data_IF_448415747848
#
_entry.id   IF_448415747848
#
_cell.length_a   1.000
_cell.length_b   1.000
_cell.length_c   1.000
_cell.angle_alpha   90.00
_cell.angle_beta   90.00
_cell.angle_gamma   90.00
#
_symmetry.space_group_name_H-M   'P 1'
#
loop_
_entity.id
_entity.type
_entity.pdbx_description
1 polymer ?
#
# COMPACT_ATOMS: atom_id res chain seq x y z
N UNK A 1 -44.34 -20.76 2.90
CA UNK A 1 -43.19 -20.40 4.43
C UNK A 1 -41.97 -20.74 4.54
N UNK A 2 -41.54 -21.96 3.98
CA UNK A 2 -40.45 -22.16 4.61
C UNK A 2 -38.76 -21.73 3.67
N UNK A 3 -39.56 -21.73 2.41
CA UNK A 3 -38.68 -20.83 1.42
C UNK A 3 -38.22 -19.05 1.64
N UNK A 4 -39.28 -18.51 2.29
CA UNK A 4 -38.91 -17.04 2.44
C UNK A 4 -37.85 -16.53 3.26
N UNK A 5 -37.73 -18.00 4.31
CA UNK A 5 -36.60 -17.69 5.40
C UNK A 5 -35.24 -17.81 5.12
N UNK A 6 -34.77 -18.47 3.98
CA UNK A 6 -33.77 -18.75 3.60
C UNK A 6 -33.30 -17.48 2.30
N UNK A 7 -34.32 -16.54 2.18
CA UNK A 7 -33.62 -15.08 1.09
C UNK A 7 -33.38 -13.88 2.12
N UNK A 8 -34.08 -14.06 3.59
CA UNK A 8 -33.13 -13.00 4.73
C UNK A 8 -31.91 -13.34 4.84
N UNK A 9 -31.29 -14.25 4.65
CA UNK A 9 -30.13 -14.57 5.78
C UNK A 9 -28.76 -14.46 4.87
N UNK A 10 -29.23 -14.02 2.93
CA UNK A 10 -28.41 -13.52 2.35
C UNK A 10 -28.04 -12.31 2.53
N UNK A 11 -28.81 -11.54 2.78
CA UNK A 11 -28.58 -9.72 3.08
C UNK A 11 -27.99 -9.16 4.25
N UNK A 12 -27.34 -10.52 4.73
CA UNK A 12 -26.41 -9.69 5.85
C UNK A 12 -25.17 -10.03 5.46
N UNK A 13 -24.90 -10.51 4.79
CA UNK A 13 -23.05 -10.56 3.82
C UNK A 13 -22.43 -9.44 3.22
N UNK A 14 -23.45 -8.16 3.34
CA UNK A 14 -22.52 -7.01 2.96
C UNK A 14 -21.65 -7.06 4.16
N UNK A 15 -20.10 -7.08 3.84
CA UNK A 15 -19.05 -7.20 4.23
C UNK A 15 -18.63 -5.52 4.34
N UNK A 16 -17.99 -5.56 5.60
CA UNK A 16 -17.14 -3.95 6.14
C UNK A 16 -16.08 -3.51 5.24
N UNK A 17 -16.13 -3.34 3.86
CA UNK A 17 -15.23 -2.60 3.29
C UNK A 17 -16.38 -2.34 2.08
N UNK A 18 -16.43 -0.74 2.89
CA UNK A 18 -16.77 0.23 1.85
C UNK A 18 -15.69 0.51 0.63
N UNK A 19 -16.92 0.54 -0.70
CA UNK A 19 -16.45 1.09 -1.91
C UNK A 19 -15.33 2.55 -2.13
N UNK A 20 -14.42 2.12 -2.49
CA UNK A 20 -13.40 2.90 -2.82
C UNK A 20 -14.04 4.34 -3.48
N UNK A 21 -13.46 4.99 -3.25
CA UNK A 21 -13.96 6.63 -3.88
C UNK A 21 -13.69 6.52 -5.68
N UNK A 22 -15.07 7.01 -6.29
CA UNK A 22 -14.62 6.93 -8.02
C UNK A 22 -13.98 7.87 -8.21
N UNK A 23 -12.14 7.53 -8.88
CA UNK A 23 -11.33 8.68 -8.82
C UNK A 23 -11.85 9.77 -9.87
N UNK A 24 -11.60 10.88 -9.36
CA UNK A 24 -11.41 12.44 -9.81
C UNK A 24 -10.68 12.28 -11.10
N UNK A 25 -10.84 12.50 -12.47
CA UNK A 25 -10.21 12.65 -13.31
C UNK A 25 -8.97 14.11 -13.46
N UNK A 26 -9.45 15.12 -12.57
CA UNK A 26 -8.60 16.25 -12.54
C UNK A 26 -7.10 16.26 -11.71
N UNK A 27 -7.15 14.59 -10.61
CA UNK A 27 -5.80 14.11 -10.46
C UNK A 27 -5.62 13.02 -10.79
N UNK A 28 -4.29 13.03 -10.64
CA UNK A 28 -3.25 11.47 -10.99
C UNK A 28 -3.77 10.71 -9.26
N UNK A 29 -3.91 9.23 -9.94
CA UNK A 29 -4.88 8.31 -8.86
C UNK A 29 -3.19 7.26 -8.95
N UNK A 30 -2.76 7.06 -7.56
CA UNK A 30 -1.50 6.10 -7.52
C UNK A 30 -2.39 4.70 -6.71
N UNK A 31 -2.08 3.74 -7.69
CA UNK A 31 -2.29 2.27 -6.79
C UNK A 31 -0.92 1.70 -5.93
N UNK A 32 -1.37 0.92 -4.86
CA UNK A 32 -0.22 0.64 -4.46
C UNK A 32 -0.35 -1.05 -4.23
N UNK A 33 0.98 -1.70 -4.39
CA UNK A 33 1.20 -3.03 -4.53
C UNK A 33 2.50 -3.43 -3.85
N UNK A 34 1.55 -4.79 -3.20
CA UNK A 34 3.41 -5.51 -2.55
C UNK A 34 2.58 -6.86 -3.16
N UNK A 35 3.41 -8.08 -3.05
CA UNK A 35 3.54 -9.43 -2.85
C UNK A 35 2.62 -9.81 -1.55
N UNK A 36 1.86 -10.98 -2.18
CA UNK A 36 0.77 -11.70 -1.21
C UNK A 36 1.27 -11.57 0.00
N UNK A 37 1.06 -11.80 1.30
CA UNK A 37 1.33 -11.80 2.76
C UNK A 37 1.98 -10.67 2.92
N UNK A 38 2.59 -9.22 2.48
CA UNK A 38 2.70 -8.09 2.71
C UNK A 38 1.90 -7.35 2.97
N UNK A 39 1.85 -5.96 3.58
CA UNK A 39 1.14 -4.65 3.31
C UNK A 39 1.81 -3.56 2.89
N UNK A 40 1.13 -2.68 1.76
CA UNK A 40 1.79 -1.53 1.69
C UNK A 40 0.58 -0.50 1.84
N UNK A 41 0.66 0.35 2.57
CA UNK A 41 -0.27 1.84 2.78
C UNK A 41 0.48 2.94 2.52
N UNK A 42 -0.84 3.92 1.79
CA UNK A 42 -0.73 4.91 2.03
C UNK A 42 -0.90 5.84 3.23
N UNK A 43 0.64 6.66 3.35
CA UNK A 43 0.52 7.24 4.56
C UNK A 43 0.49 8.97 4.61
N UNK A 44 1.50 9.23 3.93
CA UNK A 44 1.27 10.85 3.80
C UNK A 44 1.34 11.29 2.10
N UNK A 45 1.10 12.18 1.67
CA UNK A 45 1.41 13.36 0.58
C UNK A 45 2.09 14.73 1.17
N UNK A 46 3.27 15.05 0.83
CA UNK A 46 3.84 15.97 1.07
C UNK A 46 3.91 16.80 2.70
N UNK A 47 4.27 15.51 3.77
CA UNK A 47 4.21 15.33 4.90
C UNK A 47 2.76 15.58 5.32
N UNK A 48 1.95 15.86 4.71
CA UNK A 48 0.12 15.99 5.62
C UNK A 48 -0.15 14.16 5.61
N UNK A 49 -0.93 14.02 6.89
CA UNK A 49 -1.32 12.62 6.85
C UNK A 49 -2.67 12.34 6.01
N UNK A 50 -2.35 11.05 5.13
CA UNK A 50 -3.34 10.85 4.47
C UNK A 50 -4.26 9.79 4.58
N UNK A 51 -5.80 10.24 4.67
CA UNK A 51 -7.16 9.99 5.45
C UNK A 51 -7.13 8.24 4.79
N UNK A 52 -6.31 7.51 3.74
CA UNK A 52 -7.20 6.43 2.87
C UNK A 52 -5.49 5.86 3.07
N UNK A 53 -5.55 4.66 3.33
CA UNK A 53 -4.38 3.86 3.48
C UNK A 53 -4.18 3.06 1.79
N UNK A 54 -5.76 3.03 1.55
CA UNK A 54 -5.53 2.02 0.01
C UNK A 54 -5.01 2.49 -1.35
N UNK A 55 -4.89 3.57 -1.26
CA UNK A 55 -4.78 4.66 -2.66
C UNK A 55 -3.84 6.06 -2.44
N UNK A 56 -3.66 6.50 -3.24
CA UNK A 56 -3.12 8.07 -3.22
C UNK A 56 -4.07 8.65 -4.90
N UNK A 57 -4.57 10.03 -4.30
CA UNK A 57 -5.07 10.93 -5.43
C UNK A 57 -4.51 12.04 -5.22
N UNK A 58 -3.78 12.59 -5.82
CA UNK A 58 -2.67 14.10 -5.67
C UNK A 58 -3.39 15.06 -7.18
N UNK A 59 -2.95 16.10 -7.15
CA UNK A 59 -2.83 17.21 -8.15
C UNK A 59 -1.83 17.10 -9.16
N UNK A 60 -1.80 17.60 -10.20
CA UNK A 60 -0.65 17.58 -11.17
C UNK A 60 0.17 18.18 -10.75
N UNK A 61 1.21 17.82 -10.57
CA UNK A 61 2.78 18.38 -10.70
C UNK A 61 3.86 17.69 -9.52
N UNK A 62 4.48 17.71 -8.82
CA UNK A 62 5.39 17.86 -7.56
C UNK A 62 4.00 17.60 -6.27
N UNK A 63 4.89 16.02 -6.29
CA UNK A 63 4.59 15.51 -4.97
C UNK A 63 5.58 14.95 -4.26
N UNK A 64 5.51 14.46 -2.29
CA UNK A 64 6.59 13.61 -1.95
C UNK A 64 5.14 12.54 -1.19
N UNK A 65 5.16 11.59 -2.09
CA UNK A 65 4.41 10.28 -1.37
C UNK A 65 5.04 9.31 0.04
N UNK A 66 4.56 9.41 0.88
CA UNK A 66 5.25 8.01 1.67
C UNK A 66 4.15 7.22 2.30
N UNK A 67 4.69 6.31 2.45
CA UNK A 67 4.05 4.64 2.51
C UNK A 67 4.67 4.00 3.50
N UNK A 68 3.39 3.00 4.12
CA UNK A 68 3.79 1.97 5.36
C UNK A 68 3.87 0.63 4.35
N UNK A 69 5.04 0.07 4.99
CA UNK A 69 5.40 -0.95 4.06
C UNK A 69 5.61 -2.41 5.19
N UNK A 70 4.38 -3.13 5.54
CA UNK A 70 4.69 -4.18 6.54
C UNK A 70 5.09 -5.64 5.48
N UNK A 71 5.64 -6.23 6.44
CA UNK A 71 6.12 -7.46 6.07
C UNK A 71 6.82 -8.12 7.11
N UNK A 72 6.74 -9.71 7.41
CA UNK A 72 7.53 -10.66 8.20
C UNK A 72 9.01 -11.28 7.53
N UNK A 73 9.82 -11.29 9.06
CA UNK A 73 10.86 -12.01 8.21
C UNK A 73 11.48 -13.03 9.29
N UNK A 74 11.59 -14.15 8.70
CA UNK A 74 12.10 -15.19 9.08
C UNK A 74 13.49 -14.86 10.19
N UNK A 75 14.05 -15.02 11.29
CA UNK A 75 14.73 -14.82 11.71
C UNK A 75 15.49 -16.14 11.64
N UNK A 76 15.25 -17.03 11.52
CA UNK A 76 16.13 -18.07 10.94
C UNK A 76 16.65 -18.94 12.97
N UNK A 77 16.19 -20.11 13.11
CA UNK A 77 16.46 -20.85 14.07
C UNK A 77 17.59 -22.08 14.07
N UNK A 78 18.42 -22.01 14.99
CA UNK A 78 19.24 -23.10 14.93
C UNK A 78 18.68 -24.04 15.05
N UNK A 79 18.93 -25.48 14.70
CA UNK A 79 18.78 -27.25 15.22
C UNK A 79 17.99 -26.88 16.25
N UNK A 80 16.47 -27.03 16.30
CA UNK A 80 15.95 -27.05 17.44
C UNK A 80 15.24 -25.78 17.75
N UNK A 81 15.37 -25.07 17.23
CA UNK A 81 14.57 -23.70 18.33
C UNK A 81 13.53 -23.05 16.84
N UNK A 82 11.91 -23.26 17.13
CA UNK A 82 11.68 -22.03 15.82
C UNK A 82 11.44 -20.32 16.85
N UNK A 83 12.33 -19.70 15.82
CA UNK A 83 11.83 -18.39 16.23
C UNK A 83 10.67 -17.82 15.69
N UNK A 84 9.76 -17.24 16.68
CA UNK A 84 8.85 -16.20 16.03
C UNK A 84 9.25 -15.21 15.27
N UNK A 85 8.57 -15.64 13.30
CA UNK A 85 8.76 -14.05 12.64
C UNK A 85 8.71 -13.18 13.13
N UNK A 86 9.43 -11.91 12.32
CA UNK A 86 9.26 -10.70 13.44
C UNK A 86 8.59 -9.49 12.18
N UNK A 87 7.36 -8.76 12.29
CA UNK A 87 7.01 -7.77 11.68
C UNK A 87 8.14 -6.66 11.35
N UNK A 88 8.05 -6.39 10.27
CA UNK A 88 8.83 -4.84 10.21
C UNK A 88 7.85 -4.27 9.34
N UNK A 89 8.25 -3.30 10.06
CA UNK A 89 7.37 -1.84 9.48
C UNK A 89 8.31 -0.58 8.77
N UNK A 90 8.77 -0.62 7.30
CA UNK A 90 9.65 0.28 6.47
C UNK A 90 8.50 1.61 6.33
N UNK A 91 8.83 2.93 6.55
CA UNK A 91 8.67 3.82 5.97
C UNK A 91 9.35 4.33 4.59
N UNK A 92 8.53 4.36 3.51
CA UNK A 92 9.29 5.31 2.02
C UNK A 92 9.13 6.12 1.93
N UNK A 93 9.65 7.20 1.81
CA UNK A 93 8.90 8.48 0.71
C UNK A 93 9.60 8.11 -1.22
N UNK A 94 8.76 8.43 -2.25
CA UNK A 94 8.77 8.54 -3.24
C UNK A 94 8.49 9.69 -3.68
N UNK A 95 9.38 10.41 -4.29
CA UNK A 95 9.55 11.51 -5.28
C UNK A 95 9.16 11.78 -6.36
N UNK A 96 8.46 12.78 -6.95
CA UNK A 96 7.87 12.24 -8.21
C UNK A 96 7.14 13.74 -8.76
N UNK A 97 7.97 14.83 -9.74
CA UNK A 97 7.61 15.87 -10.26
C UNK A 97 6.54 16.24 -10.72
N UNK A 98 6.11 14.84 -11.80
CA UNK A 98 5.19 15.59 -13.52
C UNK A 98 4.17 14.74 -12.76
N UNK A 99 3.37 14.19 -12.25
CA UNK A 99 2.09 13.26 -11.61
C UNK A 99 1.26 14.71 -12.82
N UNK A 100 0.26 13.64 -13.81
CA UNK A 100 -0.83 14.02 -14.53
C UNK A 100 -1.89 13.90 -14.09
N UNK A 101 -3.00 14.73 -14.59
CA UNK A 101 -4.34 14.56 -14.16
C UNK A 101 -5.11 13.54 -15.14
N UNK A 102 -6.09 12.69 -14.35
CA UNK A 102 -6.27 11.06 -14.94
C UNK A 102 -5.55 10.34 -15.09
N UNK A 103 -4.36 10.12 -15.10
CA UNK A 103 -2.73 9.51 -15.18
C UNK A 103 -3.14 8.30 -14.29
N UNK A 104 -2.74 7.33 -14.34
CA UNK A 104 -2.55 6.02 -13.63
C UNK A 104 -1.31 5.47 -13.13
N UNK A 105 -1.00 5.24 -12.06
CA UNK A 105 0.48 5.21 -11.52
C UNK A 105 0.01 3.71 -10.40
N UNK A 106 1.26 3.61 -10.40
CA UNK A 106 1.52 2.06 -9.75
C UNK A 106 2.99 2.36 -8.33
N UNK A 107 2.19 2.37 -6.78
CA UNK A 107 3.51 2.17 -6.14
C UNK A 107 3.77 1.11 -6.02
N UNK A 108 4.66 -0.05 -6.24
CA UNK A 108 5.19 -1.34 -5.77
C UNK A 108 6.46 -1.18 -4.91
N UNK A 109 6.17 -2.00 -3.60
CA UNK A 109 7.22 -2.54 -2.68
C UNK A 109 7.27 -4.05 -2.62
N UNK A 110 8.58 -4.00 -1.91
CA UNK A 110 9.12 -5.50 -2.17
C UNK A 110 9.98 -5.56 -0.75
N UNK A 111 9.77 -7.18 -0.07
CA UNK A 111 10.94 -7.08 1.05
C UNK A 111 12.47 -7.26 0.35
N UNK A 112 13.33 -6.88 1.33
CA UNK A 112 14.67 -7.36 0.92
C UNK A 112 15.64 -7.49 2.29
N UNK A 113 16.08 -8.53 2.67
CA UNK A 113 15.85 -8.96 4.16
C UNK A 113 15.38 -7.61 5.53
N UNK A 114 15.93 -7.41 5.98
CA UNK A 114 15.34 -6.60 6.67
C UNK A 114 15.19 -5.24 6.76
N UNK A 115 14.99 -5.08 5.69
CA UNK A 115 14.52 -3.57 4.90
C UNK A 115 13.98 -3.71 3.48
N UNK A 116 13.16 -2.67 2.64
CA UNK A 116 12.62 -3.09 1.77
C UNK A 116 12.81 -2.00 0.49
N UNK A 117 12.43 -2.49 -0.75
CA UNK A 117 12.56 -1.76 -1.92
C UNK A 117 11.05 -1.08 -2.32
N UNK A 118 11.17 0.42 -2.75
CA UNK A 118 10.12 0.42 -3.68
C UNK A 118 10.16 1.23 -5.23
N UNK A 119 9.40 1.37 -5.65
CA UNK A 119 9.42 2.42 -6.97
C UNK A 119 8.09 2.73 -7.66
N UNK A 120 8.44 3.79 -8.14
CA UNK A 120 6.81 4.28 -8.76
C UNK A 120 6.56 3.92 -10.32
N UNK A 121 5.84 3.53 -10.59
CA UNK A 121 5.45 3.42 -11.87
C UNK A 121 4.60 4.06 -12.48
N UNK A 122 4.66 4.25 -14.07
CA UNK A 122 3.71 4.29 -14.83
C UNK A 122 2.81 3.29 -15.36
N UNK A 123 2.22 3.63 -16.37
CA UNK A 123 0.90 2.81 -16.99
C UNK A 123 1.69 1.77 -17.71
N UNK A 124 2.65 2.41 -18.11
CA UNK A 124 3.51 1.30 -18.90
C UNK A 124 4.24 0.63 -18.25
N UNK A 125 4.34 0.74 -16.81
CA UNK A 125 5.63 -0.26 -16.66
C UNK A 125 6.54 0.46 -15.98
N UNK A 126 7.16 1.61 -16.65
CA UNK A 126 8.44 1.99 -16.37
C UNK A 126 8.33 2.88 -15.25
N UNK A 127 9.83 2.71 -14.33
CA UNK A 127 10.18 3.17 -13.34
C UNK A 127 10.38 4.57 -13.47
N UNK A 128 9.76 5.49 -12.55
CA UNK A 128 9.82 7.00 -12.82
C UNK A 128 10.83 7.50 -11.82
N UNK A 129 10.08 6.68 -10.83
CA UNK A 129 11.09 6.91 -9.53
C UNK A 129 11.62 5.80 -8.66
N UNK A 130 12.42 5.89 -7.30
CA UNK A 130 12.86 4.66 -6.50
C UNK A 130 12.65 5.39 -5.51
N UNK A 131 12.00 4.88 -4.28
CA UNK A 131 11.75 5.33 -3.04
C UNK A 131 13.03 5.08 -1.85
N UNK A 132 12.89 6.13 -0.88
CA UNK A 132 14.02 6.14 -0.25
C UNK A 132 13.45 5.56 0.80
N UNK A 133 14.04 4.61 1.31
CA UNK A 133 13.60 4.15 2.74
C UNK A 133 14.35 5.11 4.26
N UNK A 134 13.42 5.61 4.47
CA UNK A 134 13.41 6.28 5.67
C UNK A 134 13.44 5.86 6.86
N UNK A 135 13.35 4.64 7.58
CA UNK A 135 13.37 3.59 8.29
C UNK A 135 12.55 2.60 8.43
N UNK A 136 12.84 1.18 8.71
CA UNK A 136 12.62 0.14 9.36
C UNK A 136 12.59 -0.35 10.57
N UNK A 137 11.58 -1.09 11.27
CA UNK A 137 11.52 -1.79 12.59
C UNK A 137 10.78 -2.24 13.04
N UNK A 138 10.60 -3.01 13.92
CA UNK A 138 9.22 -3.53 14.53
C UNK A 138 8.64 -2.31 15.35
N UNK A 139 7.64 -2.77 15.17
CA UNK A 139 6.61 -1.10 15.51
C UNK A 139 6.59 -0.76 16.54
N UNK A 140 6.61 0.75 17.19
CA UNK A 140 7.30 1.86 17.69
C UNK A 140 6.70 1.57 19.50
#
# INVERSE_FOLDING_TARGET
MRAYMLASLLLLLGGCASPLPPPDPQQAWVNLYAPAGELLMADRVDRQRWPDGRYFQVSPGPHDLQVRFQFEVNRGGGLGMSSEPLELTCEIRLRYADFKAGQRYRIEARSMAMSAQAWLYDEQRQVLTRGKVLRCGTAY
#
